data_IF_014287166553
#
_entry.id   IF_014287166553
#
_cell.length_a   1.000
_cell.length_b   1.000
_cell.length_c   1.000
_cell.angle_alpha   90.00
_cell.angle_beta   90.00
_cell.angle_gamma   90.00
#
_symmetry.space_group_name_H-M   'P 1'
#
loop_
_entity.id
_entity.type
_entity.pdbx_description
1 polymer ?
#
# COMPACT_ATOMS: atom_id res chain seq x y z
N UNK A 1 4.17 -21.47 -37.42
CA UNK A 1 3.56 -20.58 -37.09
C UNK A 1 3.33 -19.44 -38.43
N UNK A 2 2.21 -19.40 -39.06
CA UNK A 2 1.74 -18.86 -40.22
C UNK A 2 2.27 -17.45 -40.73
N UNK A 3 2.61 -16.94 -41.81
CA UNK A 3 3.64 -15.38 -41.71
C UNK A 3 2.69 -14.18 -40.77
N UNK A 4 1.40 -14.33 -40.96
CA UNK A 4 0.33 -13.42 -40.35
C UNK A 4 0.48 -13.44 -38.65
N UNK A 5 0.54 -14.68 -38.17
CA UNK A 5 0.50 -14.71 -36.41
C UNK A 5 1.49 -14.30 -36.20
N UNK A 6 3.01 -14.45 -36.88
CA UNK A 6 4.24 -14.27 -36.50
C UNK A 6 4.05 -12.31 -36.73
N UNK A 7 3.64 -11.94 -37.94
CA UNK A 7 3.56 -10.44 -38.07
C UNK A 7 2.68 -9.81 -37.14
N UNK A 8 1.64 -10.36 -36.75
CA UNK A 8 0.19 -9.62 -35.40
C UNK A 8 1.12 -9.85 -34.51
N UNK A 9 2.06 -10.89 -33.70
CA UNK A 9 2.61 -10.93 -32.69
C UNK A 9 3.78 -10.01 -32.30
N UNK A 10 4.70 -9.37 -33.91
CA UNK A 10 5.58 -8.32 -33.67
C UNK A 10 5.38 -6.91 -33.31
N UNK A 11 4.26 -6.69 -34.46
CA UNK A 11 3.46 -5.86 -34.20
C UNK A 11 3.39 -5.47 -32.79
N UNK A 12 2.34 -6.51 -31.98
CA UNK A 12 1.78 -6.42 -30.44
C UNK A 12 2.88 -5.95 -29.53
N UNK A 13 4.28 -6.54 -29.60
CA UNK A 13 5.08 -6.65 -28.37
C UNK A 13 5.77 -4.84 -28.46
N UNK A 14 5.85 -3.99 -29.29
CA UNK A 14 6.31 -3.04 -29.07
C UNK A 14 5.51 -2.02 -28.77
N UNK A 15 4.23 -1.93 -29.17
CA UNK A 15 3.56 -0.78 -28.37
C UNK A 15 2.90 -1.29 -26.91
N UNK A 16 3.01 -2.54 -27.05
CA UNK A 16 2.42 -2.97 -25.53
C UNK A 16 3.09 -2.82 -24.84
N UNK A 17 4.78 -3.17 -24.43
CA UNK A 17 5.95 -2.66 -23.73
C UNK A 17 6.35 -1.07 -23.80
N UNK A 18 6.08 -0.20 -24.99
CA UNK A 18 5.80 1.16 -24.75
C UNK A 18 4.70 1.53 -24.10
N UNK A 19 3.49 0.91 -24.19
CA UNK A 19 2.59 1.30 -23.26
C UNK A 19 2.91 1.05 -21.41
N UNK A 20 3.31 -0.25 -21.35
CA UNK A 20 3.68 -0.45 -20.30
C UNK A 20 4.62 0.46 -19.29
N UNK A 21 5.61 0.69 -20.50
CA UNK A 21 6.74 1.38 -19.72
C UNK A 21 6.46 2.68 -19.53
N UNK A 22 5.20 3.70 -20.05
CA UNK A 22 4.74 4.99 -20.11
C UNK A 22 3.49 5.19 -18.68
N UNK A 23 2.83 3.83 -18.36
CA UNK A 23 1.77 3.72 -17.31
C UNK A 23 2.69 3.68 -16.54
N UNK A 24 3.68 2.54 -16.27
CA UNK A 24 4.77 2.42 -15.06
C UNK A 24 5.21 3.84 -14.48
N UNK A 25 5.89 4.25 -16.00
CA UNK A 25 6.68 6.26 -15.63
C UNK A 25 5.54 6.86 -14.85
N UNK A 26 4.21 7.10 -15.72
CA UNK A 26 3.06 8.16 -15.11
C UNK A 26 2.78 7.73 -13.84
N UNK A 27 2.84 6.23 -13.11
CA UNK A 27 2.12 6.30 -11.79
C UNK A 27 3.59 5.65 -10.83
N UNK A 28 4.59 5.97 -11.11
CA UNK A 28 5.61 5.91 -10.39
C UNK A 28 6.18 7.23 -10.28
N UNK A 29 5.59 8.60 -11.21
CA UNK A 29 6.05 9.71 -10.05
C UNK A 29 5.66 9.82 -8.78
N UNK A 30 4.52 9.53 -8.68
CA UNK A 30 3.86 9.85 -7.23
C UNK A 30 4.63 9.35 -6.15
N UNK A 31 5.45 8.37 -6.56
CA UNK A 31 6.21 7.48 -5.47
C UNK A 31 7.88 7.83 -5.36
N UNK A 32 8.23 8.50 -6.63
CA UNK A 32 9.06 9.93 -6.81
C UNK A 32 9.24 10.69 -5.90
N UNK A 33 8.30 11.14 -5.93
CA UNK A 33 7.64 12.48 -5.04
C UNK A 33 8.35 12.16 -3.67
N UNK A 34 6.96 11.06 -3.21
CA UNK A 34 7.44 10.60 -1.67
C UNK A 34 8.44 10.02 -1.46
N UNK A 35 9.37 9.65 -2.35
CA UNK A 35 10.94 9.55 -2.17
C UNK A 35 11.90 10.74 -1.67
N UNK A 36 11.44 11.55 -2.57
CA UNK A 36 12.58 12.77 -3.15
C UNK A 36 12.16 13.66 -1.65
N UNK A 37 10.92 13.79 -1.12
CA UNK A 37 10.30 14.26 0.23
C UNK A 37 11.57 13.87 1.29
N UNK A 38 11.17 12.41 1.24
CA UNK A 38 11.80 11.34 2.19
C UNK A 38 13.49 11.95 2.63
N UNK A 39 13.99 12.06 1.26
CA UNK A 39 15.91 11.97 1.16
C UNK A 39 15.76 13.91 1.53
N UNK A 40 15.20 14.55 1.58
CA UNK A 40 15.59 15.90 1.86
C UNK A 40 15.28 16.25 3.25
N UNK A 41 13.92 15.22 3.95
CA UNK A 41 13.71 15.18 5.25
C UNK A 41 15.05 14.57 5.95
N UNK A 42 15.09 14.03 5.96
CA UNK A 42 15.97 12.17 6.55
C UNK A 42 16.99 11.98 6.05
N UNK A 43 17.88 12.88 5.61
CA UNK A 43 19.61 11.88 5.36
C UNK A 43 19.76 10.97 4.80
N UNK A 44 18.45 9.91 4.29
CA UNK A 44 18.71 8.60 3.88
C UNK A 44 19.47 8.46 2.70
N UNK A 45 20.60 7.22 3.22
CA UNK A 45 21.42 7.27 1.71
C UNK A 45 20.77 6.63 0.55
N UNK A 46 21.33 7.40 -0.31
CA UNK A 46 20.80 7.35 -1.87
C UNK A 46 20.91 5.78 -2.09
N UNK A 47 21.37 5.08 -1.77
CA UNK A 47 20.81 3.27 -2.20
C UNK A 47 19.56 2.88 -1.48
N UNK A 48 19.63 3.19 -0.16
CA UNK A 48 18.34 3.10 0.21
C UNK A 48 17.09 3.48 0.06
N UNK A 49 16.93 4.09 -1.02
CA UNK A 49 15.91 4.68 -1.68
C UNK A 49 16.15 4.14 -2.89
N UNK A 50 17.23 3.73 -3.55
CA UNK A 50 17.00 3.00 -4.95
C UNK A 50 16.20 1.60 -4.47
N UNK A 51 16.87 0.79 -3.48
CA UNK A 51 15.91 -0.05 -2.95
C UNK A 51 14.54 0.18 -3.03
N UNK A 52 13.88 0.62 -2.35
CA UNK A 52 12.63 0.88 -1.92
C UNK A 52 11.97 1.73 -3.48
N UNK A 53 12.78 2.22 -4.02
CA UNK A 53 12.01 2.32 -5.78
C UNK A 53 11.59 0.94 -6.39
N UNK A 54 13.03 -0.43 -6.11
CA UNK A 54 12.68 -1.17 -7.20
C UNK A 54 11.86 -1.78 -6.33
N UNK A 55 11.40 -2.04 -5.14
CA UNK A 55 10.48 -2.66 -4.64
C UNK A 55 9.21 -2.39 -4.78
N UNK A 56 8.99 -0.93 -5.50
CA UNK A 56 7.91 -0.48 -5.62
C UNK A 56 6.96 -1.04 -7.33
N UNK A 57 8.23 -1.11 -7.76
CA UNK A 57 8.31 -1.31 -9.49
C UNK A 57 7.42 -2.69 -9.46
N UNK A 58 7.63 -3.55 -8.77
CA UNK A 58 6.36 -5.12 -8.88
C UNK A 58 4.90 -4.60 -8.63
N UNK A 59 4.88 -4.11 -7.89
CA UNK A 59 3.40 -3.31 -7.54
C UNK A 59 2.76 -2.75 -8.55
N UNK A 60 3.45 -1.78 -9.21
CA UNK A 60 3.30 -0.87 -10.02
C UNK A 60 3.08 -1.99 -11.35
N UNK A 61 3.40 -2.61 -11.91
CA UNK A 61 3.63 -3.38 -12.80
C UNK A 61 2.92 -4.42 -12.82
N UNK A 62 2.38 -5.12 -12.19
CA UNK A 62 1.13 -5.64 -11.83
C UNK A 62 -0.57 -5.13 -12.24
N UNK A 63 -0.39 -3.55 -12.16
CA UNK A 63 -1.27 -2.63 -12.63
C UNK A 63 -1.03 -2.31 -14.45
N UNK A 64 0.30 -2.10 -14.13
CA UNK A 64 0.67 -1.24 -16.16
C UNK A 64 0.26 -2.50 -17.32
N UNK A 65 0.36 -3.48 -16.58
CA UNK A 65 0.82 -4.80 -17.63
C UNK A 65 -0.73 -4.58 -18.63
N UNK A 66 -1.91 -4.97 -17.74
CA UNK A 66 -3.29 -5.03 -18.57
C UNK A 66 -3.48 -3.64 -19.14
N UNK A 67 -3.48 -2.53 -18.51
CA UNK A 67 -3.35 -1.62 -19.16
C UNK A 67 -2.28 -0.90 -20.74
N UNK A 68 -1.08 -1.48 -20.49
CA UNK A 68 -0.13 -1.56 -21.96
C UNK A 68 -0.64 -2.57 -22.89
N UNK A 69 -1.26 -4.03 -22.37
CA UNK A 69 -1.80 -4.58 -23.44
C UNK A 69 -2.73 -4.41 -24.14
N UNK A 70 -4.38 -3.75 -22.84
CA UNK A 70 -5.52 -2.93 -23.97
C UNK A 70 -4.44 -1.75 -25.27
N UNK A 71 -3.76 -1.04 -24.81
CA UNK A 71 -3.38 0.02 -25.76
C UNK A 71 -2.40 -0.49 -26.60
N UNK A 72 -1.49 -1.23 -26.90
CA UNK A 72 -1.03 -2.38 -27.52
C UNK A 72 -1.84 -2.63 -28.64
N UNK A 73 -2.96 -3.24 -28.07
CA UNK A 73 -4.03 -4.36 -29.07
C UNK A 73 -4.38 -3.27 -29.85
N UNK A 74 -4.78 -2.06 -29.18
CA UNK A 74 -5.84 -0.92 -29.72
C UNK A 74 -4.90 -0.03 -30.77
N UNK A 75 -3.75 0.18 -31.20
CA UNK A 75 -3.00 0.91 -31.30
C UNK A 75 -2.27 -0.52 -33.11
N UNK A 76 -2.19 -1.30 -32.58
CA UNK A 76 -2.17 -2.53 -33.76
C UNK A 76 -3.32 -3.06 -34.24
N UNK A 77 -4.02 -3.26 -33.83
CA UNK A 77 -5.76 -3.46 -34.68
C UNK A 77 -5.99 -2.00 -35.20
N UNK A 78 -6.04 -1.14 -34.51
CA UNK A 78 -6.21 -0.05 -35.39
C UNK A 78 -5.94 0.70 -36.19
N UNK A 79 -4.02 0.39 -36.51
CA UNK A 79 -3.47 0.35 -38.04
C UNK A 79 -3.80 -0.28 -38.84
N UNK A 80 -3.97 -1.45 -38.56
CA UNK A 80 -4.74 -2.75 -39.76
C UNK A 80 -5.83 -2.44 -40.08
N UNK A 81 -6.71 -2.08 -39.40
CA UNK A 81 -8.38 -1.21 -40.01
C UNK A 81 -7.78 0.17 -40.46
N UNK A 82 -6.82 0.78 -40.12
CA UNK A 82 -6.91 2.52 -41.22
C UNK A 82 -5.84 1.88 -42.68
N UNK A 83 -4.69 0.82 -42.50
CA UNK A 83 -4.34 0.44 -43.87
C UNK A 83 -5.41 -0.84 -44.50
N UNK A 84 -6.10 -0.66 -44.11
CA UNK A 84 -7.61 -2.04 -44.66
C UNK A 84 -6.89 -3.68 -44.37
N UNK A 85 -5.62 -3.71 -43.98
CA UNK A 85 -5.24 -5.01 -43.55
C UNK A 85 -6.13 -5.88 -43.02
N UNK A 86 -6.89 -5.74 -42.49
CA UNK A 86 -7.85 -6.53 -42.07
C UNK A 86 -8.60 -6.61 -43.04
N UNK A 87 -9.30 -6.20 -43.85
CA UNK A 87 -10.23 -6.41 -44.75
C UNK A 87 -9.65 -6.93 -46.04
N UNK A 88 -8.27 -6.84 -46.38
CA UNK A 88 -7.26 -7.51 -47.03
C UNK A 88 -6.93 -9.15 -47.18
N UNK A 89 -7.07 -9.37 -45.76
CA UNK A 89 -7.06 -10.40 -45.20
C UNK A 89 -8.47 -11.38 -44.89
N UNK A 90 -9.46 -10.63 -44.25
CA UNK A 90 -10.90 -11.41 -44.78
C UNK A 90 -11.17 -11.49 -46.23
N UNK A 91 -10.59 -10.76 -46.76
CA UNK A 91 -11.32 -10.91 -48.60
C UNK A 91 -9.73 -12.14 -48.83
N UNK A 92 -9.12 -12.20 -48.67
CA UNK A 92 -8.07 -13.65 -48.93
C UNK A 92 -8.70 -14.97 -48.21
N UNK A 93 -9.82 -14.88 -47.63
CA UNK A 93 -10.78 -15.99 -46.97
C UNK A 93 -10.31 -16.02 -45.48
N UNK A 94 -8.92 -15.46 -44.81
CA UNK A 94 -9.20 -15.23 -43.27
C UNK A 94 -10.08 -14.51 -42.70
N UNK A 95 -11.08 -15.71 -41.78
CA UNK A 95 -11.96 -15.44 -41.11
C UNK A 95 -11.46 -14.54 -40.00
N UNK A 96 -12.01 -13.54 -39.21
CA UNK A 96 -11.84 -12.51 -38.19
C UNK A 96 -11.22 -13.52 -36.78
N UNK A 97 -11.99 -14.13 -36.30
CA UNK A 97 -11.42 -15.41 -35.60
C UNK A 97 -9.96 -15.54 -35.32
N UNK A 98 -9.54 -15.75 -36.78
CA UNK A 98 -8.37 -16.03 -36.90
C UNK A 98 -7.45 -14.96 -36.61
N UNK A 99 -7.86 -14.13 -36.82
CA UNK A 99 -6.63 -12.51 -36.93
C UNK A 99 -6.64 -12.09 -35.62
N UNK A 100 -7.85 -12.02 -34.38
CA UNK A 100 -7.79 -11.75 -33.43
C UNK A 100 -7.21 -12.94 -32.41
N UNK A 101 -6.78 -13.73 -33.06
CA UNK A 101 -6.58 -15.04 -32.31
C UNK A 101 -5.30 -15.15 -31.09
N UNK A 102 -3.77 -14.40 -32.47
CA UNK A 102 -2.95 -13.65 -31.96
C UNK A 102 -2.98 -13.09 -30.73
N UNK A 103 -3.52 -12.33 -30.65
CA UNK A 103 -3.79 -11.10 -29.29
C UNK A 103 -4.58 -11.60 -28.42
N UNK A 104 -5.31 -12.98 -28.37
CA UNK A 104 -5.62 -13.57 -27.36
C UNK A 104 -4.98 -14.31 -26.92
N UNK A 105 -4.30 -14.77 -27.34
CA UNK A 105 -2.87 -15.52 -26.87
C UNK A 105 -1.63 -15.17 -26.01
N UNK A 106 -1.86 -13.45 -26.61
CA UNK A 106 -0.58 -12.48 -26.66
C UNK A 106 -1.33 -12.29 -24.72
N UNK A 107 -2.34 -11.80 -24.30
CA UNK A 107 -3.08 -11.27 -23.35
C UNK A 107 -3.04 -12.29 -22.48
N UNK A 108 -3.17 -13.24 -22.71
CA UNK A 108 -2.81 -14.66 -22.11
C UNK A 108 -1.83 -14.95 -21.70
N UNK A 109 -0.73 -14.80 -22.18
CA UNK A 109 0.65 -14.57 -21.34
C UNK A 109 1.28 -13.77 -20.64
N UNK A 110 1.03 -12.42 -21.18
CA UNK A 110 0.78 -11.22 -20.31
C UNK A 110 -0.16 -10.97 -18.62
N UNK A 111 -1.08 -12.19 -18.93
CA UNK A 111 -2.00 -12.62 -17.57
C UNK A 111 -0.79 -13.08 -16.78
N UNK A 112 -0.37 -14.34 -17.48
CA UNK A 112 -0.04 -15.38 -16.47
C UNK A 112 1.39 -14.91 -15.86
N UNK A 113 2.19 -13.24 -16.83
CA UNK A 113 2.86 -13.01 -15.87
C UNK A 113 2.67 -12.15 -14.59
N UNK A 114 1.54 -11.12 -15.28
CA UNK A 114 0.93 -10.36 -14.31
C UNK A 114 0.21 -11.42 -12.74
N UNK A 115 0.03 -12.24 -13.12
CA UNK A 115 0.02 -13.10 -11.93
C UNK A 115 0.99 -13.89 -11.40
N UNK A 116 2.36 -14.10 -12.00
CA UNK A 116 3.80 -14.44 -11.58
C UNK A 116 4.43 -12.94 -10.75
N UNK A 117 4.09 -12.03 -11.21
CA UNK A 117 4.37 -10.56 -10.62
C UNK A 117 3.69 -10.63 -8.95
N UNK A 118 2.39 -10.78 -9.29
CA UNK A 118 1.51 -10.69 -7.80
C UNK A 118 1.68 -11.84 -6.59
N UNK A 119 1.95 -12.51 -7.32
CA UNK A 119 1.88 -13.53 -6.05
C UNK A 119 3.25 -14.03 -5.25
N UNK A 120 4.12 -13.82 -6.39
CA UNK A 120 5.53 -14.17 -5.93
C UNK A 120 6.76 -12.91 -5.57
N UNK A 121 6.37 -11.86 -6.55
CA UNK A 121 6.94 -10.79 -6.81
C UNK A 121 6.91 -9.97 -5.70
N UNK A 122 5.72 -9.29 -5.42
CA UNK A 122 4.92 -8.70 -4.82
C UNK A 122 4.85 -8.60 -3.91
N UNK A 123 4.47 -9.58 -2.95
CA UNK A 123 4.50 -9.92 -1.22
C UNK A 123 6.01 -9.78 -0.78
N UNK A 124 7.21 -10.11 -1.42
CA UNK A 124 8.22 -10.01 -1.38
C UNK A 124 8.40 -8.87 -0.90
N UNK A 125 8.79 -7.94 -2.32
CA UNK A 125 8.84 -6.56 -2.38
C UNK A 125 8.30 -5.51 -1.26
N UNK A 126 7.06 -6.16 -0.99
CA UNK A 126 6.00 -5.25 0.52
C UNK A 126 6.99 -5.61 1.47
N UNK A 127 7.02 -7.09 1.64
CA UNK A 127 8.02 -7.63 3.20
C UNK A 127 9.20 -6.64 3.59
N UNK A 128 10.45 -6.12 2.39
CA UNK A 128 11.01 -5.79 1.84
C UNK A 128 11.06 -3.98 2.50
N UNK A 129 10.46 -3.60 1.90
CA UNK A 129 9.99 -2.64 1.93
C UNK A 129 9.38 -1.93 3.78
N UNK A 130 8.49 -2.93 3.91
CA UNK A 130 8.11 -2.84 5.71
C UNK A 130 8.90 -3.09 6.67
N UNK A 131 10.45 -4.14 6.59
CA UNK A 131 11.15 -4.27 7.13
C UNK A 131 12.24 -3.34 6.95
N UNK A 132 12.60 -2.40 5.91
CA UNK A 132 13.09 -1.32 6.02
C UNK A 132 12.44 -0.19 6.72
N UNK A 133 11.06 0.09 6.51
CA UNK A 133 10.39 0.91 7.18
C UNK A 133 10.57 1.07 9.02
N UNK A 134 10.73 -0.64 9.15
CA UNK A 134 10.93 -1.01 10.13
C UNK A 134 12.39 -0.58 11.04
N UNK A 135 12.92 -0.79 10.37
CA UNK A 135 14.35 -0.26 10.33
C UNK A 135 14.84 1.18 10.78
N UNK A 136 14.09 1.67 9.99
CA UNK A 136 13.89 3.40 10.04
C UNK A 136 13.31 3.88 11.12
N UNK A 137 11.91 3.13 12.31
CA UNK A 137 11.11 3.72 12.55
C UNK A 137 11.89 3.43 14.14
N UNK A 138 13.08 1.88 14.31
CA UNK A 138 13.67 1.75 15.50
C UNK A 138 14.72 2.89 15.73
N UNK A 139 15.24 3.30 14.56
CA UNK A 139 16.66 4.00 14.33
C UNK A 139 16.28 5.39 14.71
N UNK A 140 15.15 5.82 14.34
CA UNK A 140 14.65 7.46 14.26
C UNK A 140 13.34 7.50 14.24
N UNK A 141 12.53 7.63 15.76
CA UNK A 141 11.40 7.64 15.44
C UNK A 141 10.34 9.08 15.09
N UNK A 142 11.69 10.13 15.04
CA UNK A 142 10.86 10.87 14.75
C UNK A 142 10.58 11.10 13.24
N UNK A 143 11.36 10.32 12.33
CA UNK A 143 11.42 10.61 10.72
C UNK A 143 9.89 9.82 10.00
N UNK A 144 9.66 9.22 11.22
CA UNK A 144 8.24 8.73 9.86
C UNK A 144 6.59 9.09 10.61
N UNK A 145 7.05 10.21 11.76
CA UNK A 145 5.69 10.78 12.29
C UNK A 145 5.44 12.25 11.80
N UNK A 146 4.42 11.60 10.46
CA UNK A 146 4.66 13.45 9.73
C UNK A 146 3.74 13.83 10.29
N UNK A 147 3.99 15.43 10.36
CA UNK A 147 3.05 16.78 11.28
C UNK A 147 1.97 16.70 11.26
N UNK A 148 1.01 16.95 12.24
CA UNK A 148 -0.84 15.97 11.84
C UNK A 148 -1.26 14.96 11.45
N UNK A 149 -0.45 13.93 11.82
CA UNK A 149 -1.02 12.41 11.22
C UNK A 149 -1.58 12.08 12.59
N UNK A 150 -3.31 11.61 12.26
CA UNK A 150 -3.85 10.97 13.08
C UNK A 150 -3.71 9.20 12.99
N UNK A 151 -2.45 8.57 13.74
CA UNK A 151 -2.38 6.98 14.05
C UNK A 151 -3.66 6.35 15.28
N UNK A 152 -4.74 6.43 14.24
CA UNK A 152 -6.00 5.87 14.64
C UNK A 152 -5.70 3.84 14.75
N UNK A 153 -5.18 3.68 15.85
CA UNK A 153 -5.58 1.88 16.06
C UNK A 153 -6.80 1.35 16.15
N UNK A 154 -7.89 1.16 15.35
CA UNK A 154 -9.45 1.28 15.06
C UNK A 154 -10.22 -0.11 16.27
N UNK A 155 -8.60 -1.38 16.51
CA UNK A 155 -8.99 -2.57 17.26
C UNK A 155 -8.98 -2.38 18.48
N UNK A 156 -7.98 -1.25 18.95
CA UNK A 156 -8.07 -0.93 20.58
C UNK A 156 -8.74 0.47 21.08
N UNK A 157 -9.07 0.79 20.14
CA UNK A 157 -10.19 2.36 20.80
C UNK A 157 -8.17 3.50 20.68
N UNK A 158 -7.57 3.65 20.38
CA UNK A 158 -6.41 4.77 20.65
C UNK A 158 -6.31 5.44 19.23
N UNK A 159 -6.12 6.54 19.75
CA UNK A 159 -5.35 7.26 18.60
C UNK A 159 -4.18 8.67 18.67
N UNK A 160 -3.45 9.11 18.31
CA UNK A 160 -2.37 10.47 18.69
C UNK A 160 -2.34 10.96 17.36
N UNK A 161 -2.66 12.19 18.09
CA UNK A 161 -2.30 13.93 16.73
C UNK A 161 -0.80 14.52 17.37
N UNK A 162 -0.12 14.67 16.55
CA UNK A 162 1.15 15.39 17.33
C UNK A 162 1.15 16.58 16.12
N UNK A 163 0.95 17.75 17.03
CA UNK A 163 0.93 19.50 15.66
C UNK A 163 2.17 19.85 15.06
N UNK A 164 3.80 19.45 15.84
CA UNK A 164 4.61 19.96 15.19
C UNK A 164 5.62 18.83 15.68
N UNK A 165 6.82 18.47 15.27
CA UNK A 165 8.15 18.08 15.35
C UNK A 165 9.24 18.38 14.96
N UNK A 166 9.99 19.02 16.54
CA UNK A 166 11.40 19.05 16.23
C UNK A 166 12.16 17.80 16.09
N UNK A 167 12.46 17.30 14.41
CA UNK A 167 13.41 16.63 13.93
C UNK A 167 14.87 16.14 14.65
N UNK A 168 15.17 17.49 14.78
CA UNK A 168 16.47 17.38 15.77
C UNK A 168 16.98 17.43 17.32
N UNK A 169 15.67 17.06 17.88
CA UNK A 169 15.82 16.76 19.50
C UNK A 169 14.46 15.56 19.94
N UNK A 170 13.91 14.77 18.79
CA UNK A 170 12.90 13.68 18.85
C UNK A 170 11.73 14.45 19.82
N UNK A 171 11.63 15.60 20.00
CA UNK A 171 10.61 16.61 20.40
C UNK A 171 9.03 16.77 19.63
N UNK A 172 8.09 16.14 20.08
CA UNK A 172 6.77 16.67 19.55
C UNK A 172 6.17 17.69 20.47
N UNK A 173 5.54 18.80 19.83
CA UNK A 173 4.83 19.88 20.48
C UNK A 173 3.87 19.84 19.84
N UNK A 174 2.77 19.72 21.06
CA UNK A 174 0.86 19.36 21.18
C UNK A 174 0.73 17.95 21.40
N UNK A 175 1.17 17.01 21.51
CA UNK A 175 0.63 15.79 21.48
C UNK A 175 -0.98 15.29 22.21
N UNK A 176 -1.91 14.87 21.39
CA UNK A 176 -3.19 14.82 21.54
C UNK A 176 -2.76 13.44 21.83
N UNK A 177 -3.20 12.41 23.13
CA UNK A 177 -4.05 11.09 23.13
C UNK A 177 -5.10 10.53 23.11
N UNK A 178 -5.69 10.44 22.79
CA UNK A 178 -6.95 9.89 22.55
C UNK A 178 -7.11 8.28 22.90
N UNK A 179 -8.47 7.83 24.03
CA UNK A 179 -8.65 6.70 24.59
C UNK A 179 -9.91 6.02 24.48
N UNK A 180 -10.34 5.62 23.60
CA UNK A 180 -11.86 5.33 23.68
C UNK A 180 -12.19 4.02 24.38
N UNK A 181 -12.90 3.72 25.45
CA UNK A 181 -13.35 2.90 26.07
C UNK A 181 -14.67 2.06 25.75
N UNK A 182 -14.78 0.80 25.28
CA UNK A 182 -16.24 0.17 24.51
C UNK A 182 -17.26 1.07 25.97
N UNK A 183 -17.44 0.96 26.13
CA UNK A 183 -18.44 1.16 27.32
C UNK A 183 -18.75 2.84 27.72
N UNK A 184 -18.00 3.73 27.09
CA UNK A 184 -18.20 5.36 26.87
C UNK A 184 -18.10 5.91 25.57
N UNK A 185 -19.40 6.48 24.98
CA UNK A 185 -19.68 6.96 23.21
C UNK A 185 -18.55 8.40 23.59
N UNK A 186 -17.86 9.04 24.90
CA UNK A 186 -16.47 9.87 24.33
C UNK A 186 -15.30 9.38 24.87
N UNK A 187 -14.21 9.73 24.31
CA UNK A 187 -12.78 9.35 24.48
C UNK A 187 -12.09 10.49 25.54
N UNK A 188 -11.32 9.85 26.38
CA UNK A 188 -10.81 10.40 27.13
C UNK A 188 -9.49 11.01 26.38
N UNK A 189 -8.95 11.78 26.74
CA UNK A 189 -8.33 13.00 25.78
C UNK A 189 -7.19 13.11 26.45
N UNK A 190 -6.14 12.90 26.42
CA UNK A 190 -4.72 13.41 27.12
C UNK A 190 -3.95 14.43 26.05
N UNK A 191 -4.24 15.91 26.46
CA UNK A 191 -2.82 17.16 26.10
C UNK A 191 -1.67 16.80 26.83
N UNK A 192 -0.76 16.97 25.61
CA UNK A 192 0.41 17.39 26.50
C UNK A 192 1.17 18.55 25.76
N UNK A 193 2.07 19.32 26.14
CA UNK A 193 2.17 20.42 25.42
C UNK A 193 3.92 20.22 24.75
N UNK A 194 4.29 18.93 25.37
CA UNK A 194 5.69 18.24 25.02
C UNK A 194 5.74 17.30 25.13
N UNK A 195 6.24 16.45 23.73
CA UNK A 195 6.46 14.68 24.13
C UNK A 195 7.64 14.24 23.67
N UNK A 196 8.54 13.69 24.23
CA UNK A 196 9.78 12.84 23.71
C UNK A 196 9.49 11.31 23.67
N UNK A 197 10.16 11.26 22.52
CA UNK A 197 9.84 9.48 22.30
C UNK A 197 11.21 8.76 22.15
N UNK A 198 11.10 8.21 23.65
CA UNK A 198 12.32 8.06 24.32
C UNK A 198 12.24 6.02 23.45
N UNK A 199 13.61 5.30 23.50
CA UNK A 199 12.91 3.75 22.94
C UNK A 199 12.26 3.20 23.62
N UNK A 200 11.80 3.26 25.11
CA UNK A 200 11.15 2.62 25.64
C UNK A 200 9.88 3.10 25.84
N UNK A 201 9.50 4.24 26.29
CA UNK A 201 8.51 5.03 26.83
C UNK A 201 8.12 6.79 26.51
N UNK A 202 6.95 6.65 26.04
CA UNK A 202 6.90 7.98 25.49
C UNK A 202 6.59 9.11 27.07
N UNK A 203 7.31 9.75 26.69
CA UNK A 203 7.75 10.62 27.94
C UNK A 203 6.92 11.96 27.73
N UNK A 204 5.78 11.99 27.94
CA UNK A 204 5.22 13.39 27.92
C UNK A 204 5.43 14.57 28.93
N UNK A 205 5.09 16.09 28.81
CA UNK A 205 5.48 16.91 29.84
C UNK A 205 4.21 17.75 29.70
N UNK A 206 3.53 18.12 30.78
CA UNK A 206 2.63 19.07 31.04
C UNK A 206 1.45 18.13 30.52
N UNK A 207 1.14 17.71 30.97
CA UNK A 207 -0.19 16.73 30.69
C UNK A 207 -1.37 17.30 31.24
N UNK A 208 -2.34 17.63 30.14
CA UNK A 208 -3.77 17.86 31.14
C UNK A 208 -4.74 17.04 30.67
N UNK A 209 -5.38 15.92 31.63
CA UNK A 209 -6.42 14.90 31.45
C UNK A 209 -7.96 15.57 31.24
N UNK A 210 -9.01 15.18 29.85
CA UNK A 210 -10.20 15.38 29.77
C UNK A 210 -10.90 13.93 30.03
N UNK A 211 -11.74 13.87 30.76
CA UNK A 211 -12.89 13.46 30.60
C UNK A 211 -14.38 13.94 30.04
N UNK A 212 -14.90 13.14 29.45
CA UNK A 212 -16.25 13.18 28.87
C UNK A 212 -17.28 12.08 29.39
N UNK A 213 -18.00 12.75 30.40
CA UNK A 213 -19.17 11.88 30.79
C UNK A 213 -20.08 11.58 29.60
N UNK A 214 -21.27 10.78 30.03
CA UNK A 214 -21.98 10.52 29.07
C UNK A 214 -22.90 11.12 28.37
N UNK A 215 -22.87 12.37 29.20
CA UNK A 215 -24.05 13.72 28.78
C UNK A 215 -23.34 14.76 28.00
N UNK A 216 -21.41 14.27 27.49
CA UNK A 216 -20.76 15.35 27.10
C UNK A 216 -20.56 16.49 27.60
N UNK A 217 -20.44 16.09 29.09
CA UNK A 217 -19.59 17.29 30.06
C UNK A 217 -18.50 17.20 30.47
N UNK A 218 -17.56 18.62 30.01
CA UNK A 218 -15.81 17.89 30.76
C UNK A 218 -15.58 18.28 32.38
N UNK A 219 -15.32 16.79 32.25
CA UNK A 219 -14.52 16.69 33.89
C UNK A 219 -12.73 16.83 33.53
N UNK A 220 -12.36 17.77 34.21
CA UNK A 220 -10.79 17.67 34.79
C UNK A 220 -10.64 16.09 35.37
N UNK A 221 -9.61 15.46 35.12
CA UNK A 221 -9.24 14.26 35.55
C UNK A 221 -8.17 14.19 36.52
N UNK A 222 -7.06 14.89 35.96
CA UNK A 222 -5.72 15.05 36.50
C UNK A 222 -4.85 15.99 35.52
N UNK A 223 -4.00 16.68 35.88
CA UNK A 223 -3.10 18.17 35.63
C UNK A 223 -1.67 17.11 35.72
N UNK A 224 -0.46 16.62 35.24
CA UNK A 224 0.80 15.74 35.64
C UNK A 224 2.14 16.66 34.96
N UNK A 225 2.84 16.99 35.46
CA UNK A 225 3.95 17.74 34.91
C UNK A 225 4.49 16.75 34.51
N UNK A 226 4.56 15.49 34.37
CA UNK A 226 5.50 14.67 33.50
C UNK A 226 4.77 13.36 33.70
N UNK A 227 4.45 12.67 32.34
CA UNK A 227 3.95 11.00 32.34
C UNK A 227 4.83 10.30 31.28
N UNK A 228 5.32 9.02 31.94
CA UNK A 228 5.57 8.30 30.82
C UNK A 228 4.58 6.79 30.83
N UNK A 229 4.63 6.75 29.47
CA UNK A 229 3.44 5.63 29.06
C UNK A 229 4.05 4.64 28.48
N UNK A 230 4.65 3.67 28.59
CA UNK A 230 5.75 2.79 27.81
C UNK A 230 4.74 2.81 26.20
N UNK A 231 6.34 2.78 25.44
CA UNK A 231 5.39 2.50 23.59
C UNK A 231 5.01 1.12 23.50
N UNK A 232 5.39 -0.08 24.63
CA UNK A 232 4.55 -1.53 24.45
C UNK A 232 3.28 -1.06 25.11
N UNK A 233 2.70 -0.16 25.66
CA UNK A 233 0.82 -0.09 25.54
C UNK A 233 0.64 0.45 24.47
N UNK A 234 0.90 0.90 23.46
CA UNK A 234 0.63 1.58 22.07
C UNK A 234 1.26 1.13 21.09
N UNK A 235 2.01 0.30 21.17
CA UNK A 235 2.88 -0.91 20.36
C UNK A 235 3.05 -1.96 20.42
N UNK A 236 1.96 -2.98 20.66
CA UNK A 236 2.34 -4.38 21.13
C UNK A 236 3.24 -4.55 20.17
N UNK A 237 4.18 -5.44 20.44
CA UNK A 237 5.45 -6.79 19.84
C UNK A 237 4.65 -7.44 18.83
N UNK A 238 3.52 -7.78 19.74
CA UNK A 238 3.23 -8.65 19.14
C UNK A 238 2.41 -8.52 17.82
N UNK A 239 1.73 -7.43 17.49
CA UNK A 239 0.87 -7.19 16.63
C UNK A 239 1.60 -6.74 15.31
N UNK A 240 3.10 -5.81 15.66
CA UNK A 240 4.33 -5.52 14.93
C UNK A 240 4.72 -7.17 13.99
N UNK A 241 4.30 -8.18 14.24
CA UNK A 241 4.64 -9.53 13.88
C UNK A 241 3.48 -9.74 12.52
N UNK A 242 2.32 -9.24 12.96
CA UNK A 242 1.47 -9.37 12.18
C UNK A 242 1.35 -8.58 10.71
N UNK A 243 1.80 -9.50 9.60
CA UNK A 243 2.53 -8.48 8.32
C UNK A 243 0.71 -7.84 7.54
N UNK A 244 0.78 -6.92 6.93
CA UNK A 244 0.19 -6.31 6.79
C UNK A 244 -0.85 -6.89 5.72
N UNK A 245 -2.19 -6.81 5.09
CA UNK A 245 -2.98 -7.12 4.44
C UNK A 245 -1.96 -7.20 3.26
N UNK A 246 -1.82 -6.52 2.97
CA UNK A 246 -1.22 -6.16 1.32
C UNK A 246 -0.01 -7.06 1.15
N UNK A 247 0.76 -7.35 2.56
CA UNK A 247 2.56 -8.37 2.25
C UNK A 247 1.94 -9.54 2.46
N UNK A 248 0.84 -9.98 2.72
CA UNK A 248 0.47 -11.56 3.30
C UNK A 248 0.47 -12.35 1.39
N UNK A 249 1.04 -13.18 1.08
CA UNK A 249 0.55 -14.41 0.45
C UNK A 249 -0.78 -14.63 0.18
N UNK A 250 -1.03 -15.05 -1.12
CA UNK A 250 -2.64 -15.81 -1.31
C UNK A 250 -2.93 -17.07 -0.14
N UNK A 251 -1.77 -18.12 0.19
CA UNK A 251 -2.35 -19.32 1.00
C UNK A 251 -2.05 -18.46 2.81
N UNK A 252 -1.57 -17.52 2.68
CA UNK A 252 -1.37 -16.87 4.47
C UNK A 252 -2.85 -16.12 4.55
N UNK A 253 -3.16 -15.51 2.95
CA UNK A 253 -4.24 -14.52 3.08
C UNK A 253 -5.54 -15.59 3.59
N UNK A 254 -5.48 -16.67 2.96
CA UNK A 254 -6.67 -17.69 3.03
C UNK A 254 -6.97 -18.46 4.47
N UNK A 255 -5.37 -18.59 4.75
CA UNK A 255 -5.38 -19.42 6.18
C UNK A 255 -5.68 -18.14 7.67
N UNK A 256 -5.38 -16.96 7.29
CA UNK A 256 -5.82 -16.11 8.28
C UNK A 256 -7.03 -15.66 8.57
N UNK A 257 -7.84 -15.36 7.17
CA UNK A 257 -9.05 -15.66 6.89
C UNK A 257 -9.59 -16.71 7.84
N UNK A 258 -9.70 -18.19 7.86
CA UNK A 258 -9.96 -19.16 8.06
C UNK A 258 -9.84 -19.13 9.99
N UNK A 259 -9.06 -18.21 10.18
CA UNK A 259 -8.80 -18.30 11.71
C UNK A 259 -9.57 -17.31 12.38
N UNK A 260 -9.95 -16.20 11.49
CA UNK A 260 -10.47 -15.26 11.92
C UNK A 260 -11.44 -15.21 11.97
N UNK A 261 -12.88 -15.96 11.31
CA UNK A 261 -13.79 -15.75 10.29
C UNK A 261 -14.47 -16.31 12.29
N UNK A 262 -14.06 -17.20 12.73
CA UNK A 262 -14.39 -17.82 13.80
C UNK A 262 -14.50 -17.05 14.90
N UNK A 263 -13.91 -15.19 15.11
CA UNK A 263 -14.44 -14.46 16.11
C UNK A 263 -15.26 -13.62 14.96
N UNK A 264 -16.56 -13.41 15.74
CA UNK A 264 -17.45 -12.39 15.90
C UNK A 264 -17.36 -11.16 15.52
N UNK A 265 -16.37 -10.34 16.25
CA UNK A 265 -16.09 -9.14 16.32
C UNK A 265 -14.82 -8.87 15.25
N UNK A 266 -14.22 -9.71 15.11
CA UNK A 266 -12.79 -9.52 13.85
C UNK A 266 -13.57 -10.26 12.22
N UNK A 267 -14.66 -10.52 12.28
CA UNK A 267 -15.36 -11.19 11.23
C UNK A 267 -15.55 -10.17 10.10
N UNK A 268 -15.51 -8.68 10.41
CA UNK A 268 -15.39 -7.73 9.07
C UNK A 268 -13.59 -7.72 8.95
N UNK A 269 -12.71 -7.96 9.50
CA UNK A 269 -11.63 -7.61 8.89
C UNK A 269 -11.07 -9.36 8.34
N UNK A 270 -11.88 -10.45 8.59
CA UNK A 270 -11.27 -11.24 7.90
C UNK A 270 -11.96 -11.29 6.80
N UNK A 271 -13.75 -10.37 6.61
CA UNK A 271 -14.43 -10.85 5.00
C UNK A 271 -13.34 -9.67 4.17
N UNK A 272 -12.88 -8.93 4.38
CA UNK A 272 -11.70 -7.76 3.70
C UNK A 272 -10.57 -8.81 3.07
N UNK A 273 -9.73 -9.58 3.76
CA UNK A 273 -9.21 -10.75 3.17
C UNK A 273 -9.69 -11.31 2.35
N UNK A 274 -10.30 -11.88 2.46
CA UNK A 274 -11.28 -12.70 1.73
C UNK A 274 -11.74 -11.95 0.07
N UNK A 275 -11.69 -10.48 0.55
CA UNK A 275 -12.12 -9.66 -1.17
C UNK A 275 -10.92 -9.87 -1.57
N UNK A 276 -9.63 -9.81 -1.08
CA UNK A 276 -8.26 -8.99 -1.56
C UNK A 276 -7.91 -10.46 -1.98
N UNK A 277 -7.55 -11.40 -1.28
CA UNK A 277 -7.79 -12.61 -2.10
C UNK A 277 -8.32 -12.77 -3.56
N UNK A 278 -9.56 -12.57 -3.81
CA UNK A 278 -10.00 -12.80 -4.99
C UNK A 278 -9.65 -11.40 -5.93
N UNK A 279 -9.56 -10.61 -5.60
CA UNK A 279 -8.59 -8.85 -6.42
C UNK A 279 -7.42 -9.38 -6.81
N UNK A 280 -6.67 -10.64 -6.18
CA UNK A 280 -5.50 -10.48 -6.16
C UNK A 280 -5.51 -11.72 -7.79
N UNK A 281 -6.12 -12.59 -7.36
CA UNK A 281 -6.61 -13.77 -8.27
C UNK A 281 -7.24 -13.06 -10.01
N UNK A 282 -8.36 -12.33 -9.39
CA UNK A 282 -9.07 -12.13 -10.56
C UNK A 282 -8.38 -10.81 -11.26
N UNK A 283 -7.80 -10.10 -10.85
CA UNK A 283 -6.94 -8.83 -10.87
C UNK A 283 -6.39 -9.14 -12.65
N UNK A 284 -5.52 -10.21 -12.52
CA UNK A 284 -4.79 -10.28 -13.95
C UNK A 284 -5.74 -10.77 -15.48
N UNK A 285 -6.86 -11.06 -14.78
CA UNK A 285 -7.73 -11.33 -15.89
C UNK A 285 -8.83 -10.35 -16.18
N UNK A 286 -8.81 -9.16 -15.78
CA UNK A 286 -9.84 -8.16 -15.73
C UNK A 286 -8.99 -7.41 -16.89
#
# INVERSE_FOLDING_TARGET
>A
MKIIDKYIYNSLVLPTVFGISIFTFILMINALIEVMEKLFTNDLPLLTVLDYFLYIVPGVLTQTIPMGAFLGVMLVYGGLTETNEIIAMEGSGISLLRIIRPAFIFGLILTFIGLGLEIYVNPRALKNINAQKQLILSTRPSSLTQEKVFLTNPEKGFGFYIDSINNENAEASKFILFNKRENNPFPIIFLADKAAFEPNNLVMKDVEGYYFNTNGEREIIASYDQQQVPLSQFFDVEDQKKKSKSEMNLKELRLEYKKLIAIPEERRSALKMDIEYYQRIIGPFA
#
